data_IF_305599310045
#
_entry.id   IF_305599310045
#
_cell.length_a   1.000
_cell.length_b   1.000
_cell.length_c   1.000
_cell.angle_alpha   90.00
_cell.angle_beta   90.00
_cell.angle_gamma   90.00
#
_symmetry.space_group_name_H-M   'P 1'
#
loop_
_entity.id
_entity.type
_entity.pdbx_description
1 polymer ?
#
# COMPACT_ATOMS: atom_id res chain seq x y z
N UNK A 1 -2.71 -1.21 -1.77
CA UNK A 1 -3.92 -1.16 -1.06
C UNK A 1 -4.62 -2.97 -1.48
N UNK A 2 -5.22 -3.36 -0.47
CA UNK A 2 -6.21 -4.48 -0.75
C UNK A 2 -7.44 -4.47 -0.03
N UNK A 3 -8.60 -5.57 -0.38
CA UNK A 3 -9.45 -5.50 0.17
C UNK A 3 -9.72 -7.11 0.13
N UNK A 4 -9.59 -7.11 1.57
CA UNK A 4 -9.61 -8.96 2.00
C UNK A 4 -11.07 -9.61 2.16
N UNK A 5 -11.63 -8.62 3.30
CA UNK A 5 -13.02 -8.83 3.68
C UNK A 5 -14.08 -7.77 2.98
N UNK A 6 -14.59 -7.71 2.64
CA UNK A 6 -16.17 -7.00 1.68
C UNK A 6 -16.78 -6.31 2.57
N UNK A 7 -17.14 -7.21 3.56
CA UNK A 7 -18.41 -6.88 4.52
C UNK A 7 -17.97 -7.19 6.52
N UNK A 8 -18.38 -6.37 6.88
CA UNK A 8 -17.90 -6.76 8.84
C UNK A 8 -18.86 -5.66 9.32
N UNK A 9 -19.95 -6.12 10.12
CA UNK A 9 -20.33 -5.68 11.47
C UNK A 9 -19.80 -5.42 12.69
N UNK A 10 -19.59 -5.38 13.69
CA UNK A 10 -19.36 -5.35 14.73
C UNK A 10 -20.56 -5.97 15.27
N UNK A 11 -20.60 -6.32 16.56
CA UNK A 11 -21.44 -6.99 17.61
C UNK A 11 -20.35 -7.22 18.60
N UNK A 12 -20.23 -5.96 20.09
CA UNK A 12 -19.75 -5.94 20.93
C UNK A 12 -20.68 -5.34 22.38
N UNK A 13 -20.11 -5.72 23.28
CA UNK A 13 -20.96 -5.06 24.69
C UNK A 13 -21.13 -3.24 24.44
N UNK A 14 -20.11 -2.60 23.52
CA UNK A 14 -20.11 -1.33 23.47
C UNK A 14 -21.28 -0.63 22.85
N UNK A 15 -22.00 -1.58 21.64
CA UNK A 15 -22.86 -1.20 20.54
C UNK A 15 -24.15 -1.49 21.29
N UNK A 16 -25.31 -0.51 20.97
CA UNK A 16 -26.92 -0.94 21.59
C UNK A 16 -27.19 -1.67 21.15
N UNK A 17 -27.09 -2.14 19.50
CA UNK A 17 -27.62 -3.33 18.90
C UNK A 17 -27.00 -4.60 19.46
N UNK A 18 -26.38 -4.78 20.45
CA UNK A 18 -25.18 -5.79 20.45
C UNK A 18 -26.08 -7.23 20.96
N UNK A 19 -26.23 -8.20 20.72
CA UNK A 19 -26.48 -9.52 20.34
C UNK A 19 -25.87 -10.43 21.21
N UNK A 20 -26.39 -10.89 22.22
CA UNK A 20 -25.55 -12.28 23.24
C UNK A 20 -26.05 -13.22 22.93
N UNK A 21 -26.63 -13.80 21.38
CA UNK A 21 -26.74 -14.89 21.09
C UNK A 21 -25.69 -15.37 20.16
N UNK A 22 -24.74 -14.08 19.24
CA UNK A 22 -24.34 -14.12 18.50
C UNK A 22 -22.77 -13.97 19.08
N UNK A 23 -21.55 -14.74 18.02
CA UNK A 23 -20.17 -14.33 18.40
C UNK A 23 -20.44 -13.33 18.77
N UNK A 24 -19.00 -12.31 19.69
CA UNK A 24 -18.64 -11.13 20.10
C UNK A 24 -17.65 -11.11 18.82
N UNK A 25 -17.78 -9.67 18.13
CA UNK A 25 -16.49 -9.19 17.57
C UNK A 25 -16.35 -7.77 17.20
N UNK A 26 -15.16 -7.26 17.25
CA UNK A 26 -14.77 -5.77 17.85
C UNK A 26 -14.10 -5.56 16.40
N UNK A 27 -14.15 -3.84 15.79
CA UNK A 27 -13.58 -3.74 14.47
C UNK A 27 -12.27 -2.29 15.02
N UNK A 28 -11.55 -3.12 14.68
CA UNK A 28 -10.24 -1.78 15.02
C UNK A 28 -10.11 -0.65 13.84
N UNK A 29 -9.55 0.45 13.41
CA UNK A 29 -8.82 0.39 12.24
C UNK A 29 -7.51 1.57 12.51
N UNK A 30 -6.65 0.98 12.54
CA UNK A 30 -5.11 1.20 12.71
C UNK A 30 -4.22 2.28 11.66
N UNK A 31 -3.74 3.14 12.02
CA UNK A 31 -2.56 4.04 11.05
C UNK A 31 -1.51 4.03 11.34
N UNK A 32 -0.40 3.74 10.60
CA UNK A 32 1.15 4.19 11.48
C UNK A 32 1.41 5.34 11.45
N UNK A 33 2.09 6.14 12.40
CA UNK A 33 2.80 7.17 11.98
C UNK A 33 3.92 7.60 11.45
N UNK A 34 3.60 8.30 10.10
CA UNK A 34 4.70 8.92 9.37
C UNK A 34 5.62 7.61 8.90
N UNK A 35 4.71 6.53 8.02
CA UNK A 35 5.38 5.30 7.56
C UNK A 35 6.89 5.36 6.93
N UNK A 36 6.57 6.59 6.26
CA UNK A 36 7.93 6.57 4.74
C UNK A 36 9.01 7.27 5.96
N UNK A 37 8.88 8.45 7.07
CA UNK A 37 9.23 8.81 8.04
C UNK A 37 10.18 8.16 8.96
N UNK A 38 9.67 6.67 9.00
CA UNK A 38 10.40 5.88 10.40
C UNK A 38 11.38 5.13 9.36
N UNK A 39 10.71 4.56 7.93
CA UNK A 39 11.78 3.84 6.98
C UNK A 39 13.18 4.97 6.65
N UNK A 40 12.69 5.93 6.40
CA UNK A 40 13.74 7.00 6.07
C UNK A 40 14.78 7.52 7.54
N UNK A 41 14.40 6.86 8.64
CA UNK A 41 14.95 7.10 10.05
C UNK A 41 16.27 5.43 10.29
N UNK A 42 15.86 4.49 9.32
CA UNK A 42 16.83 3.58 9.36
C UNK A 42 17.65 3.49 8.91
N UNK A 43 18.38 2.36 9.20
CA UNK A 43 20.12 2.29 7.88
C UNK A 43 19.25 2.43 6.64
N UNK A 44 20.17 3.01 5.86
CA UNK A 44 19.77 2.77 4.42
C UNK A 44 21.26 3.14 3.65
N UNK A 45 21.01 2.42 2.50
CA UNK A 45 22.60 1.95 1.94
C UNK A 45 23.17 3.65 1.46
N UNK A 46 24.42 3.68 1.87
CA UNK A 46 25.21 5.18 1.61
C UNK A 46 26.19 4.96 0.78
N UNK A 47 27.00 4.45 1.53
CA UNK A 47 28.03 4.01 0.30
C UNK A 47 28.78 2.94 -0.06
N UNK A 48 29.76 2.94 -0.60
CA UNK A 48 30.57 1.34 -1.32
C UNK A 48 29.55 0.21 -2.06
N UNK A 49 28.71 0.52 -2.69
CA UNK A 49 27.58 -0.54 -3.18
C UNK A 49 28.08 -0.88 -4.38
N UNK A 50 27.84 -2.19 -4.24
CA UNK A 50 28.95 -3.19 -5.10
C UNK A 50 27.86 -4.59 -5.56
N UNK A 51 28.35 -4.87 -6.77
CA UNK A 51 27.84 -6.19 -7.31
C UNK A 51 28.98 -7.56 -6.40
N UNK A 52 28.05 -8.18 -5.84
CA UNK A 52 28.88 -9.30 -5.44
C UNK A 52 28.30 -10.68 -6.23
N UNK A 53 29.55 -11.83 -6.42
CA UNK A 53 29.05 -13.12 -6.79
C UNK A 53 28.22 -13.74 -6.01
N UNK A 54 26.81 -14.17 -6.49
CA UNK A 54 26.16 -14.91 -5.90
C UNK A 54 26.51 -16.19 -5.32
N UNK A 55 27.54 -17.02 -5.75
CA UNK A 55 28.05 -18.24 -5.84
C UNK A 55 29.35 -17.54 -4.51
N UNK A 56 29.81 -16.75 -4.41
CA UNK A 56 30.61 -16.42 -2.87
C UNK A 56 30.34 -17.49 -1.66
N UNK A 57 28.92 -17.28 -1.99
CA UNK A 57 28.10 -18.15 -0.59
C UNK A 57 27.40 -18.95 -1.43
N UNK A 58 27.18 -20.65 -0.37
CA UNK A 58 25.88 -21.59 -0.94
C UNK A 58 25.08 -20.94 -0.56
N UNK A 59 23.74 -21.55 -1.19
CA UNK A 59 22.74 -21.11 -0.60
C UNK A 59 22.10 -21.17 1.64
N UNK A 60 22.52 -21.95 1.91
CA UNK A 60 22.23 -22.28 2.85
C UNK A 60 23.25 -21.26 4.34
N UNK A 61 23.79 -20.63 3.25
CA UNK A 61 25.10 -19.94 3.88
C UNK A 61 24.98 -18.81 3.98
N UNK A 62 23.96 -17.98 2.58
CA UNK A 62 23.30 -16.93 2.60
C UNK A 62 21.52 -16.65 3.53
N UNK A 63 21.73 -18.14 3.46
CA UNK A 63 20.36 -17.76 4.41
C UNK A 63 20.54 -17.67 6.22
N UNK A 64 21.69 -18.55 6.23
CA UNK A 64 22.27 -18.47 7.64
C UNK A 64 22.45 -16.75 7.67
N UNK A 65 23.57 -16.46 6.71
CA UNK A 65 23.89 -14.98 7.26
C UNK A 65 22.89 -14.25 7.37
N UNK A 66 21.92 -14.21 6.72
CA UNK A 66 20.10 -13.29 6.18
C UNK A 66 19.65 -13.29 7.48
N UNK A 67 19.56 -14.66 8.08
CA UNK A 67 18.74 -15.28 9.22
C UNK A 67 19.56 -13.72 10.85
N UNK A 68 20.74 -14.04 10.79
CA UNK A 68 22.17 -13.38 11.83
C UNK A 68 21.70 -12.24 11.52
N UNK A 69 21.37 -11.22 10.83
CA UNK A 69 21.24 -9.85 10.80
C UNK A 69 20.18 -9.47 11.61
N UNK A 70 20.98 -8.41 12.41
CA UNK A 70 19.99 -7.25 13.06
C UNK A 70 19.30 -6.41 12.31
N UNK A 71 19.67 -5.66 11.83
CA UNK A 71 19.28 -4.52 10.60
C UNK A 71 19.88 -3.19 11.68
N UNK A 72 21.12 -3.41 12.82
CA UNK A 72 22.10 -2.17 13.04
C UNK A 72 23.51 -2.70 12.61
N UNK A 73 23.59 -3.29 11.35
CA UNK A 73 25.35 -3.08 11.03
C UNK A 73 25.34 -2.05 10.44
N UNK A 74 26.56 -2.06 10.25
CA UNK A 74 26.80 -0.94 9.04
C UNK A 74 26.87 -1.60 7.73
N UNK A 75 26.80 -2.72 7.57
CA UNK A 75 26.69 -3.21 6.27
C UNK A 75 25.34 -4.08 5.62
N UNK A 76 24.54 -3.87 4.09
CA UNK A 76 22.89 -4.09 4.22
C UNK A 76 23.24 -5.34 2.58
N UNK A 77 22.44 -5.86 2.32
CA UNK A 77 22.23 -6.43 1.04
C UNK A 77 20.96 -6.13 0.05
N UNK A 78 20.65 -5.70 -1.36
CA UNK A 78 19.63 -6.36 -1.54
C UNK A 78 19.97 -7.71 -2.41
N UNK A 79 19.24 -7.91 -2.42
CA UNK A 79 18.74 -9.84 -3.35
C UNK A 79 17.94 -9.97 -4.06
N UNK A 80 18.24 -10.50 -5.35
CA UNK A 80 17.57 -10.96 -6.30
C UNK A 80 17.44 -12.62 -6.03
N UNK A 81 15.96 -12.97 -5.72
CA UNK A 81 16.13 -13.94 -5.23
C UNK A 81 14.91 -15.21 -5.83
N UNK A 82 14.95 -16.55 -5.73
CA UNK A 82 13.58 -17.38 -6.01
C UNK A 82 12.99 -18.03 -3.97
N UNK A 83 11.95 -17.53 -4.14
CA UNK A 83 11.24 -17.89 -3.06
C UNK A 83 10.09 -18.87 -2.97
N UNK A 84 10.09 -20.29 -2.73
CA UNK A 84 9.16 -21.08 -2.24
C UNK A 84 8.08 -20.65 -1.32
N UNK A 85 7.03 -20.66 -1.57
CA UNK A 85 5.66 -20.27 -0.95
C UNK A 85 5.12 -22.21 -0.45
N UNK A 86 5.56 -22.24 0.76
CA UNK A 86 4.69 -23.52 1.12
C UNK A 86 3.74 -23.64 1.21
N UNK A 87 2.33 -24.41 1.04
CA UNK A 87 0.76 -24.47 0.85
C UNK A 87 0.65 -24.70 2.80
N UNK A 88 1.49 -25.49 3.36
CA UNK A 88 1.05 -24.59 5.53
C UNK A 88 1.07 -23.26 5.81
N UNK A 89 1.45 -22.34 5.01
CA UNK A 89 1.39 -21.04 5.02
C UNK A 89 0.04 -20.59 4.94
N UNK A 90 -0.47 -21.62 3.63
CA UNK A 90 -1.34 -20.50 3.15
C UNK A 90 -2.48 -19.70 4.12
N UNK A 91 -2.73 -20.49 5.04
CA UNK A 91 -4.26 -20.34 5.60
C UNK A 91 -3.83 -19.02 7.00
N UNK A 92 -2.91 -19.15 7.58
CA UNK A 92 -1.97 -18.30 8.45
C UNK A 92 -1.80 -16.98 7.57
N UNK A 93 -1.40 -17.29 6.32
CA UNK A 93 -1.05 -15.56 5.21
C UNK A 93 -2.01 -15.14 4.05
N UNK A 94 -3.18 -15.99 4.52
CA UNK A 94 -4.36 -15.59 3.33
C UNK A 94 -4.65 -13.97 3.40
N UNK A 95 -4.85 -13.87 4.81
CA UNK A 95 -4.90 -12.06 4.85
C UNK A 95 -4.01 -11.45 4.50
N UNK A 96 -2.73 -11.58 4.64
CA UNK A 96 -1.64 -10.76 4.24
C UNK A 96 -0.35 -11.31 3.37
N UNK A 97 -0.89 -12.15 2.68
CA UNK A 97 0.58 -12.86 2.08
C UNK A 97 1.91 -11.16 1.83
N UNK A 98 2.73 -12.20 2.10
CA UNK A 98 4.26 -11.77 1.72
C UNK A 98 4.64 -11.53 0.46
N UNK A 99 5.80 -10.73 -0.08
CA UNK A 99 6.40 -10.51 -0.71
C UNK A 99 5.41 -10.10 -2.02
N UNK A 100 4.88 -8.92 -1.67
CA UNK A 100 4.19 -8.47 -2.92
C UNK A 100 4.57 -8.20 -4.52
N UNK A 101 3.68 -8.24 -5.44
CA UNK A 101 4.56 -8.84 -6.92
C UNK A 101 3.23 -7.97 -7.64
N UNK A 102 4.23 -7.73 -8.92
CA UNK A 102 3.30 -7.83 -9.98
C UNK A 102 2.05 -8.61 -10.70
N UNK A 103 1.12 -9.04 -10.77
CA UNK A 103 0.32 -10.28 -10.94
C UNK A 103 -0.84 -9.67 -11.70
N UNK A 104 -0.67 -10.21 -12.74
CA UNK A 104 -1.82 -9.55 -13.56
C UNK A 104 -2.22 -8.74 -13.70
N UNK A 105 -0.75 -7.59 -14.38
CA UNK A 105 -0.45 -6.27 -14.65
C UNK A 105 -0.75 -5.48 -13.17
N UNK A 106 -1.02 -5.97 -11.96
CA UNK A 106 -1.12 -5.17 -10.92
C UNK A 106 -0.87 -5.91 -9.83
N UNK A 107 0.10 -4.85 -8.64
CA UNK A 107 0.39 -5.02 -7.58
C UNK A 107 -0.25 -5.92 -6.47
N UNK A 108 -0.12 -7.08 -6.28
CA UNK A 108 -1.16 -8.03 -5.90
C UNK A 108 -0.40 -8.64 -4.55
N UNK A 109 -0.73 -9.35 -3.93
CA UNK A 109 -0.05 -10.24 -2.57
C UNK A 109 -0.41 -11.69 -3.13
N UNK A 110 0.15 -12.79 -3.28
CA UNK A 110 -0.19 -13.97 -4.12
C UNK A 110 0.25 -15.46 -3.09
N UNK A 111 0.24 -16.19 -2.91
CA UNK A 111 0.46 -17.19 -2.11
C UNK A 111 1.52 -18.17 -3.08
N UNK A 112 2.00 -17.40 -4.43
CA UNK A 112 2.84 -18.42 -5.02
C UNK A 112 4.33 -18.14 -4.82
N UNK A 113 4.62 -19.17 -5.68
CA UNK A 113 6.25 -18.73 -5.84
C UNK A 113 6.79 -17.55 -6.31
N UNK A 114 7.68 -16.94 -5.77
CA UNK A 114 8.42 -15.95 -6.10
C UNK A 114 9.43 -16.40 -7.50
N UNK A 115 9.50 -15.84 -8.31
CA UNK A 115 10.82 -15.69 -8.88
C UNK A 115 11.73 -14.93 -9.45
N UNK A 116 12.78 -14.79 -9.24
CA UNK A 116 13.66 -13.13 -9.56
C UNK A 116 13.28 -11.90 -8.71
N UNK A 117 12.66 -12.57 -7.40
CA UNK A 117 12.44 -11.49 -6.53
C UNK A 117 13.58 -10.42 -5.89
N UNK A 118 13.64 -9.39 -6.17
CA UNK A 118 14.06 -8.00 -5.48
C UNK A 118 13.70 -7.86 -4.72
N UNK A 119 14.69 -7.71 -3.19
CA UNK A 119 14.24 -8.07 -1.79
C UNK A 119 15.35 -7.28 -1.41
N UNK A 120 14.93 -6.22 -0.08
CA UNK A 120 15.86 -6.03 1.10
C UNK A 120 16.31 -7.11 1.40
N UNK A 121 17.54 -7.50 2.58
CA UNK A 121 18.12 -8.15 3.20
C UNK A 121 17.04 -8.28 5.09
N UNK A 122 16.28 -7.39 5.34
CA UNK A 122 15.97 -7.24 6.43
C UNK A 122 14.53 -8.01 6.09
N UNK A 123 13.63 -7.69 4.92
CA UNK A 123 12.58 -8.28 4.29
C UNK A 123 12.65 -9.34 4.01
N UNK A 124 13.77 -9.99 3.45
CA UNK A 124 14.47 -11.18 3.21
C UNK A 124 13.78 -12.14 5.23
N UNK A 125 14.77 -11.55 5.54
CA UNK A 125 14.95 -12.54 7.00
C UNK A 125 13.67 -12.67 7.30
N UNK A 126 12.83 -11.33 7.28
CA UNK A 126 11.12 -11.61 7.89
C UNK A 126 10.85 -12.82 7.18
N UNK A 127 10.44 -12.84 5.65
CA UNK A 127 9.92 -13.35 5.03
C UNK A 127 10.48 -15.71 4.98
N UNK A 128 11.57 -15.50 5.41
CA UNK A 128 12.48 -16.91 5.95
C UNK A 128 12.21 -17.02 7.55
N UNK A 129 12.13 -16.29 8.33
CA UNK A 129 11.43 -16.08 10.20
C UNK A 129 9.74 -16.86 9.51
N UNK A 130 9.19 -15.98 8.74
CA UNK A 130 7.25 -16.69 9.02
C UNK A 130 7.39 -17.63 7.79
N UNK A 131 8.47 -18.61 6.99
CA UNK A 131 8.70 -20.02 6.87
C UNK A 131 8.49 -19.61 5.51
N UNK A 132 8.71 -18.76 4.88
CA UNK A 132 9.21 -19.08 3.42
C UNK A 132 10.66 -19.63 3.19
N UNK A 133 10.39 -20.23 2.19
CA UNK A 133 11.97 -21.06 1.88
C UNK A 133 12.61 -20.51 0.88
N UNK A 134 14.02 -20.10 0.84
CA UNK A 134 14.79 -19.34 -0.10
C UNK A 134 15.25 -20.80 -0.74
N UNK A 135 14.89 -20.73 -2.33
CA UNK A 135 14.86 -21.39 -3.12
C UNK A 135 16.55 -21.11 -3.98
N UNK A 136 16.79 -20.21 -3.96
CA UNK A 136 18.26 -19.68 -5.00
C UNK A 136 18.52 -18.60 -4.89
N UNK A 137 20.04 -17.86 -5.07
CA UNK A 137 19.94 -16.48 -4.68
C UNK A 137 20.97 -16.11 -6.17
N UNK A 138 20.15 -15.25 -7.44
CA UNK A 138 20.19 -14.82 -8.17
C UNK A 138 21.20 -13.87 -8.56
N UNK A 139 21.05 -12.96 -8.01
CA UNK A 139 21.70 -11.67 -7.78
C UNK A 139 21.85 -10.83 -6.48
N UNK A 140 23.49 -10.53 -6.12
CA UNK A 140 23.57 -9.72 -4.31
C UNK A 140 24.05 -8.41 -4.77
N UNK A 141 23.54 -7.35 -4.13
CA UNK A 141 23.89 -5.81 -4.03
C UNK A 141 24.74 -5.37 -3.19
N UNK A 142 25.83 -5.66 -2.59
CA UNK A 142 26.03 -5.36 -1.33
C UNK A 142 26.34 -3.64 -0.80
N UNK A 143 26.38 -3.14 0.26
CA UNK A 143 26.51 -1.73 0.37
C UNK A 143 26.66 -1.51 1.93
N UNK A 144 27.18 -0.55 2.16
CA UNK A 144 27.42 -0.01 3.35
C UNK A 144 26.30 1.14 4.18
N UNK A 145 26.00 1.03 5.21
CA UNK A 145 24.63 1.78 5.40
C UNK A 145 24.62 2.39 6.26
N UNK A 146 24.07 3.62 6.89
CA UNK A 146 23.83 4.23 8.39
C UNK A 146 22.42 5.01 8.38
N UNK A 147 22.29 5.49 9.41
CA UNK A 147 20.60 6.10 9.20
C UNK A 147 20.91 7.95 8.85
N UNK A 148 21.41 8.05 7.90
CA UNK A 148 21.86 9.59 7.00
C UNK A 148 20.91 10.79 7.51
N UNK A 149 19.32 9.82 7.46
CA UNK A 149 18.40 10.67 6.94
C UNK A 149 17.82 10.89 8.47
N UNK A 150 18.09 10.33 9.42
CA UNK A 150 17.47 10.37 11.12
C UNK A 150 17.67 11.51 11.72
N UNK A 151 18.28 12.39 11.17
CA UNK A 151 18.61 14.07 11.98
C UNK A 151 17.44 14.69 11.19
N UNK A 152 17.40 14.85 9.91
CA UNK A 152 16.70 15.38 9.18
C UNK A 152 15.17 14.95 9.36
N UNK A 153 14.92 13.47 9.81
CA UNK A 153 13.27 13.45 9.76
C UNK A 153 13.21 13.79 10.94
N UNK A 154 13.73 13.39 12.26
CA UNK A 154 13.50 13.98 13.81
C UNK A 154 13.41 15.60 13.65
N UNK A 155 13.98 16.37 12.78
CA UNK A 155 13.92 17.60 12.51
C UNK A 155 12.50 18.04 12.52
N UNK A 156 11.94 17.62 11.35
CA UNK A 156 10.93 17.82 10.18
C UNK A 156 9.67 17.35 11.38
N UNK A 157 9.72 16.11 12.42
CA UNK A 157 9.01 15.80 13.40
C UNK A 157 8.87 16.59 14.06
N UNK A 158 9.86 17.13 15.16
CA UNK A 158 10.06 18.21 15.92
C UNK A 158 8.91 19.23 15.96
N UNK A 159 9.44 19.93 14.16
CA UNK A 159 8.95 21.31 14.01
C UNK A 159 7.42 20.77 13.62
N UNK A 160 7.11 19.61 12.96
CA UNK A 160 5.32 19.35 12.49
C UNK A 160 4.95 19.18 13.96
N UNK A 161 5.22 18.67 15.02
CA UNK A 161 4.58 18.87 16.51
C UNK A 161 4.73 20.32 17.08
N UNK A 162 5.60 20.95 17.03
CA UNK A 162 5.59 22.70 17.28
C UNK A 162 4.24 23.16 16.82
N UNK A 163 4.24 22.67 15.03
CA UNK A 163 3.25 23.86 14.65
C UNK A 163 2.04 23.88 15.13
N UNK A 164 1.83 25.24 14.73
CA UNK A 164 0.11 25.44 15.22
C UNK A 164 -1.00 25.51 14.32
N UNK A 165 -0.51 26.10 13.07
CA UNK A 165 -0.84 26.09 11.45
C UNK A 165 -1.14 24.51 10.85
N UNK A 166 -2.09 24.23 9.95
CA UNK A 166 -2.49 23.16 9.58
C UNK A 166 -1.41 23.33 8.54
N UNK A 167 -1.14 25.00 7.98
CA UNK A 167 0.29 24.92 6.59
C UNK A 167 1.58 24.52 7.23
N UNK A 168 1.53 24.94 8.05
CA UNK A 168 2.95 24.64 8.97
C UNK A 168 3.28 23.02 9.03
N UNK A 169 1.92 22.41 9.67
CA UNK A 169 1.82 20.89 9.94
C UNK A 169 1.85 20.23 8.31
N UNK A 170 1.67 20.79 6.95
CA UNK A 170 1.42 19.93 6.13
C UNK A 170 2.72 20.27 5.34
N UNK A 171 3.75 21.51 5.68
CA UNK A 171 5.06 21.70 5.16
C UNK A 171 5.78 20.82 5.62
N UNK A 172 6.16 20.73 6.69
CA UNK A 172 7.07 19.41 7.26
C UNK A 172 6.53 18.25 6.87
N UNK A 173 5.44 17.51 7.07
CA UNK A 173 4.84 16.72 6.48
C UNK A 173 5.30 16.08 5.13
N UNK A 174 5.15 17.45 4.23
CA UNK A 174 5.69 17.30 2.92
C UNK A 174 7.01 17.36 2.60
N UNK A 175 8.17 18.09 3.61
CA UNK A 175 9.43 17.85 3.16
C UNK A 175 9.90 16.81 3.40
N UNK A 176 9.32 15.46 4.71
CA UNK A 176 9.85 13.97 4.27
C UNK A 176 9.25 13.81 3.48
N UNK A 177 8.13 13.82 2.81
CA UNK A 177 7.55 12.77 2.05
C UNK A 177 8.23 12.96 0.57
N UNK A 178 8.89 14.10 0.13
CA UNK A 178 9.48 14.85 -0.68
C UNK A 178 10.53 14.44 -0.93
N UNK A 179 11.31 13.65 -0.33
CA UNK A 179 12.74 13.19 -0.28
C UNK A 179 12.95 11.54 -0.65
N UNK A 180 11.37 10.99 -0.37
CA UNK A 180 11.32 9.73 -1.24
C UNK A 180 10.74 9.64 -2.69
N UNK A 181 9.85 10.34 -2.79
CA UNK A 181 9.43 11.08 -4.26
C UNK A 181 10.17 11.22 -5.21
N UNK A 182 11.54 11.96 -4.48
CA UNK A 182 12.99 12.48 -5.12
C UNK A 182 13.72 11.05 -5.36
N UNK A 183 14.01 10.47 -4.82
CA UNK A 183 14.77 9.11 -5.20
C UNK A 183 14.63 7.99 -5.91
N UNK A 184 12.56 7.80 -5.85
CA UNK A 184 12.31 7.42 -6.92
C UNK A 184 11.91 7.87 -8.63
N UNK A 185 12.28 9.32 -8.58
CA UNK A 185 12.16 9.50 -9.71
C UNK A 185 12.45 9.30 -10.97
N UNK A 186 11.46 8.76 -12.01
CA UNK A 186 11.80 8.17 -13.07
C UNK A 186 12.24 9.40 -14.49
N UNK A 187 13.14 9.41 -14.40
CA UNK A 187 14.22 10.32 -15.55
C UNK A 187 14.04 9.95 -16.79
N UNK A 188 13.52 8.78 -17.15
CA UNK A 188 13.37 8.18 -18.56
C UNK A 188 11.80 9.14 -19.00
N UNK A 189 11.18 9.34 -17.91
CA UNK A 189 9.51 10.14 -18.40
C UNK A 189 9.78 11.59 -18.47
N UNK A 190 11.23 12.27 -18.69
CA UNK A 190 11.48 13.30 -19.07
C UNK A 190 11.42 13.68 -20.53
N UNK A 191 11.24 14.53 -21.21
CA UNK A 191 11.11 15.09 -22.43
C UNK A 191 11.67 16.54 -22.69
N UNK A 192 12.46 16.71 -23.86
CA UNK A 192 12.32 18.05 -24.56
C UNK A 192 10.86 18.34 -25.16
N UNK A 193 10.54 19.54 -24.99
CA UNK A 193 9.55 20.55 -25.82
C UNK A 193 9.97 21.14 -26.20
N UNK A 194 10.14 20.97 -27.66
CA UNK A 194 9.82 22.25 -28.79
C UNK A 194 9.34 23.11 -29.29
N UNK A 195 8.93 24.55 -29.01
CA UNK A 195 7.72 25.12 -29.31
C UNK A 195 8.29 25.81 -30.73
N UNK A 196 7.63 25.92 -31.28
CA UNK A 196 7.71 27.01 -32.80
C UNK A 196 6.17 26.30 -33.89
N UNK A 197 6.65 26.95 -34.89
CA UNK A 197 5.42 26.47 -35.97
C UNK A 197 5.35 25.38 -36.37
N UNK A 198 4.64 25.33 -37.79
CA UNK A 198 4.86 23.87 -39.00
C UNK A 198 5.96 24.12 -39.62
N UNK A 199 6.54 24.65 -39.78
CA UNK A 199 8.04 24.70 -40.41
C UNK A 199 8.88 24.12 -39.48
N UNK A 200 8.70 24.77 -38.42
CA UNK A 200 10.30 24.54 -37.73
C UNK A 200 9.68 23.15 -37.19
N UNK A 201 8.95 22.67 -36.59
CA UNK A 201 7.97 21.60 -36.25
C UNK A 201 8.23 20.41 -37.02
N UNK A 202 7.52 20.68 -38.29
CA UNK A 202 8.12 19.65 -39.06
C UNK A 202 9.94 18.94 -39.77
N UNK A 203 10.89 20.17 -38.91
CA UNK A 203 12.16 19.60 -39.05
C UNK A 203 12.01 19.13 -37.54
N UNK A 204 11.63 19.13 -36.55
CA UNK A 204 11.39 18.27 -35.12
C UNK A 204 11.31 17.13 -35.48
N UNK A 205 9.97 16.84 -36.44
CA UNK A 205 9.31 15.33 -36.78
C UNK A 205 10.96 14.32 -37.34
N UNK A 206 11.70 14.70 -38.63
CA UNK A 206 12.42 14.27 -39.02
C UNK A 206 13.91 13.79 -38.17
N UNK A 207 13.97 13.91 -36.72
CA UNK A 207 15.00 13.82 -35.99
C UNK A 207 14.03 12.33 -35.10
N UNK A 208 15.13 11.50 -35.48
CA UNK A 208 15.16 10.20 -34.78
C UNK A 208 14.21 10.24 -33.10
N UNK A 209 14.62 10.92 -32.47
CA UNK A 209 13.92 10.72 -30.81
C UNK A 209 12.75 11.91 -30.83
N UNK A 210 12.15 12.29 -32.34
CA UNK A 210 10.56 12.94 -32.33
C UNK A 210 9.89 11.83 -31.67
N UNK A 211 8.81 12.52 -30.84
CA UNK A 211 7.54 11.49 -30.21
C UNK A 211 5.52 11.87 -30.87
N UNK A 212 5.55 13.16 -30.43
CA UNK A 212 4.47 13.61 -31.12
C UNK A 212 4.46 15.04 -31.19
N UNK A 213 3.52 15.52 -31.42
CA UNK A 213 2.90 16.82 -31.76
C UNK A 213 1.94 16.88 -30.51
N UNK A 214 1.94 18.36 -30.24
CA UNK A 214 0.46 18.91 -29.35
C UNK A 214 0.67 20.11 -30.11
N UNK A 215 -0.74 20.00 -31.03
CA UNK A 215 -1.21 21.45 -31.69
C UNK A 215 -1.56 22.40 -31.16
N UNK A 216 -1.36 23.42 -30.69
CA UNK A 216 -2.24 24.81 -30.04
C UNK A 216 -2.66 25.25 -31.04
N UNK A 217 -2.03 25.66 -32.02
CA UNK A 217 -2.18 26.87 -32.98
C UNK A 217 -1.19 26.42 -34.48
N UNK A 218 -1.53 26.87 -35.35
CA UNK A 218 -0.89 27.12 -36.59
C UNK A 218 0.72 27.81 -36.19
N UNK A 219 0.71 28.62 -35.29
CA UNK A 219 2.01 29.34 -35.00
C UNK A 219 2.79 29.04 -33.83
N UNK A 220 1.97 27.79 -33.05
CA UNK A 220 1.85 27.29 -31.84
C UNK A 220 2.31 26.07 -31.76
N UNK A 221 3.26 25.22 -32.34
CA UNK A 221 3.13 23.37 -31.99
C UNK A 221 3.86 23.34 -30.74
N UNK A 222 3.77 22.63 -30.34
CA UNK A 222 4.91 21.86 -29.20
C UNK A 222 5.26 20.30 -29.81
N UNK A 223 6.50 20.37 -29.92
CA UNK A 223 7.15 19.15 -30.68
C UNK A 223 7.85 18.47 -29.00
N UNK A 224 7.12 17.48 -29.17
CA UNK A 224 7.50 16.25 -27.53
C UNK A 224 8.27 15.94 -28.23
N UNK A 225 9.96 15.54 -27.16
CA UNK A 225 11.05 14.66 -28.25
C UNK A 225 11.86 14.07 -27.01
N UNK A 226 11.61 12.75 -27.21
CA UNK A 226 12.48 11.92 -25.94
C UNK A 226 13.78 12.50 -26.09
N UNK A 227 14.55 12.06 -24.64
CA UNK A 227 15.82 12.48 -24.59
C UNK A 227 17.14 11.47 -24.52
N UNK A 228 17.80 12.32 -25.57
CA UNK A 228 18.84 11.00 -26.43
C UNK A 228 19.43 10.59 -25.18
N UNK A 229 20.24 11.76 -24.61
CA UNK A 229 21.22 10.90 -23.48
C UNK A 229 20.18 11.06 -22.24
N UNK A 230 19.91 10.02 -21.31
CA UNK A 230 19.26 9.98 -20.18
C UNK A 230 20.50 9.82 -18.83
N UNK A 231 20.44 10.63 -17.77
CA UNK A 231 21.67 10.66 -17.12
C UNK A 231 20.95 10.04 -15.56
N UNK A 232 21.15 8.48 -15.19
CA UNK A 232 21.07 7.96 -13.93
C UNK A 232 21.66 8.34 -12.70
N UNK A 233 20.97 10.15 -12.76
CA UNK A 233 21.19 10.60 -11.01
C UNK A 233 20.58 10.66 -9.45
N UNK A 234 19.72 9.29 -10.13
CA UNK A 234 18.44 9.03 -8.77
C UNK A 234 18.67 8.14 -7.71
N UNK A 235 19.27 8.60 -6.70
CA UNK A 235 19.53 7.10 -5.79
C UNK A 235 18.23 6.41 -5.65
N UNK A 236 17.69 5.61 -6.43
CA UNK A 236 16.73 4.70 -6.57
C UNK A 236 16.79 3.53 -5.68
N UNK A 237 17.58 2.75 -4.88
CA UNK A 237 17.92 2.59 -3.88
C UNK A 237 17.64 2.58 -2.79
N UNK A 238 17.80 3.87 -2.43
CA UNK A 238 17.24 4.80 -1.43
C UNK A 238 15.89 4.16 -1.40
N UNK A 239 14.80 5.03 -2.50
CA UNK A 239 13.34 4.76 -2.64
C UNK A 239 12.96 3.31 -2.32
N UNK A 240 13.77 2.13 -3.18
CA UNK A 240 13.54 0.74 -2.56
C UNK A 240 13.60 0.25 -1.29
N UNK A 241 14.69 0.52 -0.30
CA UNK A 241 15.15 0.31 0.61
C UNK A 241 13.74 1.08 1.66
N UNK A 242 13.51 2.14 1.29
CA UNK A 242 12.32 3.01 2.21
C UNK A 242 11.10 2.17 2.25
N UNK A 243 10.52 1.66 0.51
CA UNK A 243 9.60 0.60 0.19
C UNK A 243 9.30 -0.34 1.23
N UNK A 244 10.46 -0.95 0.72
CA UNK A 244 10.96 -2.52 1.77
C UNK A 244 10.83 -2.67 2.99
N UNK A 245 11.91 -1.46 3.95
CA UNK A 245 11.28 -1.18 5.63
C UNK A 245 10.30 -0.84 5.94
N UNK A 246 9.57 -0.10 4.70
CA UNK A 246 8.16 0.21 5.40
C UNK A 246 7.15 -0.62 5.16
N UNK A 247 7.28 -1.88 4.45
CA UNK A 247 6.05 -3.02 4.46
C UNK A 247 6.75 -4.00 5.47
N UNK A 248 7.88 -3.91 5.54
CA UNK A 248 8.75 -4.54 6.95
C UNK A 248 8.25 -4.06 8.43
N UNK A 249 8.09 -3.13 8.76
CA UNK A 249 7.17 -2.20 9.65
C UNK A 249 5.62 -2.47 9.94
N UNK A 250 5.05 -3.17 8.82
CA UNK A 250 3.52 -2.83 8.55
C UNK A 250 3.49 -5.10 8.81
N UNK A 251 4.05 -5.73 8.52
CA UNK A 251 4.16 -6.85 7.96
C UNK A 251 4.58 -7.20 9.87
N UNK A 252 5.62 -6.77 10.51
CA UNK A 252 6.13 -6.73 12.09
C UNK A 252 4.98 -6.63 13.05
N UNK A 253 4.28 -5.69 12.59
CA UNK A 253 2.91 -5.23 13.53
C UNK A 253 1.82 -6.24 13.38
N UNK A 254 1.33 -6.64 12.31
CA UNK A 254 0.67 -7.68 11.62
C UNK A 254 1.02 -8.81 12.35
N UNK A 255 1.96 -9.89 11.92
CA UNK A 255 2.16 -11.17 12.37
C UNK A 255 2.98 -11.26 13.71
N UNK A 256 4.07 -10.00 14.40
CA UNK A 256 4.66 -10.30 15.01
C UNK A 256 3.95 -9.87 16.53
N UNK A 257 3.06 -9.01 16.60
CA UNK A 257 2.61 -8.15 17.52
C UNK A 257 0.63 -8.70 17.31
N UNK A 258 0.11 -7.73 16.59
CA UNK A 258 -1.36 -8.47 16.15
C UNK A 258 -2.19 -9.49 16.10
N UNK A 259 -1.41 -10.66 15.65
CA UNK A 259 -1.62 -11.85 15.66
C UNK A 259 -1.18 -12.60 16.72
N UNK A 260 -0.15 -12.42 17.28
CA UNK A 260 -0.18 -12.77 18.97
C UNK A 260 -1.02 -12.83 19.85
N UNK A 261 -1.34 -11.63 19.72
CA UNK A 261 -2.23 -10.39 20.93
C UNK A 261 -3.76 -11.39 20.49
N UNK A 262 -4.33 -11.42 19.21
CA UNK A 262 -5.75 -12.11 19.07
C UNK A 262 -5.36 -12.53 17.88
N UNK A 263 -4.77 -14.22 17.86
CA UNK A 263 -4.98 -14.95 17.08
C UNK A 263 -6.14 -14.94 15.68
N UNK A 264 -6.66 -14.99 16.07
CA UNK A 264 -7.77 -15.56 15.31
C UNK A 264 -8.59 -14.00 14.79
N UNK A 265 -7.85 -12.84 15.10
CA UNK A 265 -8.12 -11.84 14.26
C UNK A 265 -7.96 -11.75 12.67
N UNK A 266 -9.15 -11.56 11.56
CA UNK A 266 -9.09 -11.66 10.05
C UNK A 266 -8.71 -10.24 9.77
N UNK A 267 -7.50 -9.82 8.90
CA UNK A 267 -7.45 -8.48 8.25
C UNK A 267 -8.62 -8.03 7.38
N UNK A 268 -9.47 -6.91 7.44
CA UNK A 268 -10.59 -6.68 6.55
C UNK A 268 -9.74 -6.05 5.23
N UNK A 269 -9.31 -4.70 5.54
CA UNK A 269 -8.79 -3.69 4.50
C UNK A 269 -7.05 -3.82 4.55
N UNK A 270 -6.63 -3.14 3.79
CA UNK A 270 -5.32 -2.24 3.96
C UNK A 270 -5.11 -1.21 3.01
N UNK A 271 -4.58 -0.34 3.12
CA UNK A 271 -3.59 0.90 1.77
C UNK A 271 -2.61 1.78 3.20
N UNK A 272 -1.45 0.71 2.70
CA UNK A 272 -0.25 1.46 2.92
C UNK A 272 0.43 1.48 3.87
N UNK A 273 -0.06 2.16 5.07
CA UNK A 273 -0.10 2.46 6.49
C UNK A 273 -0.91 2.16 7.59
N UNK A 274 -2.01 2.00 6.60
CA UNK A 274 -3.38 1.26 7.68
C UNK A 274 -4.08 0.11 7.46
N UNK A 275 -4.42 -0.30 8.46
CA UNK A 275 -5.32 -1.69 8.47
C UNK A 275 -7.13 -1.39 9.14
N UNK A 276 -7.45 -1.93 8.79
CA UNK A 276 -8.57 -2.22 9.23
C UNK A 276 -9.12 -3.83 9.74
N UNK A 277 -9.34 -3.75 10.81
CA UNK A 277 -8.62 -5.36 11.38
C UNK A 277 -10.67 -5.80 12.09
N UNK A 278 -10.79 -6.80 11.64
CA UNK A 278 -11.96 -7.72 12.92
C UNK A 278 -11.24 -8.82 14.37
N UNK A 279 -11.68 -8.12 15.03
CA UNK A 279 -10.79 -8.83 16.46
C UNK A 279 -11.89 -9.56 17.02
N UNK A 280 -11.36 -10.72 17.72
CA UNK A 280 -12.36 -11.68 18.33
C UNK A 280 -12.11 -10.82 19.70
N UNK A 281 -11.33 -10.32 20.35
CA UNK A 281 -10.51 -9.76 21.48
C UNK A 281 -10.61 -8.67 21.68
N UNK A 282 -11.42 -7.89 22.66
CA UNK A 282 -11.59 -6.02 22.85
C UNK A 282 -10.12 -5.60 22.54
N UNK A 283 -10.29 -4.62 21.18
CA UNK A 283 -9.31 -3.53 21.44
C UNK A 283 -8.66 -2.57 22.19
N UNK A 284 -9.46 -2.24 22.90
CA UNK A 284 -9.37 -1.08 23.88
C UNK A 284 -8.46 -2.23 24.88
N UNK A 285 -8.72 -3.09 25.36
CA UNK A 285 -7.62 -4.31 26.26
C UNK A 285 -6.64 -4.42 25.51
N UNK A 286 -6.30 -4.36 24.32
CA UNK A 286 -5.21 -4.59 23.72
C UNK A 286 -4.67 -3.85 23.77
N UNK A 287 -5.06 -2.48 23.32
CA UNK A 287 -4.17 -1.02 23.24
C UNK A 287 -3.73 -0.48 24.57
N UNK A 288 -4.33 -1.41 25.87
CA UNK A 288 -4.08 -0.64 26.78
C UNK A 288 -2.63 -1.80 28.12
N UNK A 289 -2.67 -2.82 27.61
CA UNK A 289 -2.01 -3.73 27.70
C UNK A 289 -0.46 -3.61 27.21
N UNK A 290 -0.62 -3.52 25.73
CA UNK A 290 0.48 -2.88 24.87
C UNK A 290 0.83 -1.24 24.36
N UNK A 291 0.40 -0.97 25.46
CA UNK A 291 0.17 0.75 25.13
C UNK A 291 1.07 1.73 24.33
N UNK A 292 3.10 1.00 24.67
CA UNK A 292 3.65 1.21 24.49
C UNK A 292 4.06 1.19 22.78
N UNK A 293 3.36 0.25 22.01
CA UNK A 293 3.12 0.14 20.63
C UNK A 293 2.16 1.16 19.56
N UNK A 294 1.20 2.01 20.78
CA UNK A 294 0.34 2.60 20.51
C UNK A 294 0.63 4.35 20.73
N UNK A 295 -0.09 4.74 19.75
CA UNK A 295 0.08 6.10 19.73
C UNK A 295 -1.99 6.76 19.85
N UNK A 296 -2.17 6.66 21.11
CA UNK A 296 -3.33 7.09 21.47
C UNK A 296 -3.61 8.83 22.23
N UNK A 297 -2.51 9.41 21.88
CA UNK A 297 -2.95 11.25 22.33
C UNK A 297 -3.85 11.42 21.70
N UNK A 298 -4.52 11.64 20.78
CA UNK A 298 -5.86 11.79 20.51
C UNK A 298 -6.82 11.56 21.22
N UNK A 299 -7.09 10.64 21.83
CA UNK A 299 -8.38 9.92 22.79
C UNK A 299 -9.13 10.89 23.29
N UNK A 300 -9.80 10.73 23.77
CA UNK A 300 -10.44 11.74 25.47
C UNK A 300 -9.86 11.60 26.35
N UNK A 301 -9.95 12.51 27.04
CA UNK A 301 -8.72 12.52 28.49
C UNK A 301 -9.16 11.86 29.10
N UNK A 302 -10.12 11.45 29.17
CA UNK A 302 -11.38 10.80 30.45
C UNK A 302 -10.88 9.15 29.84
N UNK A 303 -10.52 8.38 28.89
CA UNK A 303 -10.54 7.47 28.20
C UNK A 303 -9.31 6.95 28.96
N UNK A 304 -9.39 5.05 29.38
CA UNK A 304 -8.66 4.43 29.63
C UNK A 304 -7.32 4.17 29.17
N UNK A 305 -7.54 4.26 28.04
CA UNK A 305 -6.22 4.33 26.58
C UNK A 305 -5.50 5.54 27.49
N UNK A 306 -5.55 6.75 27.12
CA UNK A 306 -5.13 8.06 26.90
C UNK A 306 -4.16 7.61 27.72
N UNK A 307 -3.26 8.38 26.52
CA UNK A 307 -1.47 8.84 27.23
C UNK A 307 -0.59 10.01 26.22
N UNK A 308 0.05 10.48 26.23
CA UNK A 308 0.75 11.27 25.53
C UNK A 308 1.93 10.78 25.20
N UNK A 309 2.45 9.50 26.15
CA UNK A 309 3.96 9.00 25.65
C UNK A 309 4.08 8.99 24.30
N UNK A 310 3.46 8.40 23.31
CA UNK A 310 3.93 8.36 21.90
C UNK A 310 2.83 9.14 21.05
N UNK A 311 2.81 10.72 21.06
CA UNK A 311 2.24 11.25 20.62
C UNK A 311 3.06 11.45 19.13
N UNK A 312 2.91 11.36 18.29
CA UNK A 312 3.41 11.57 17.05
C UNK A 312 4.83 10.86 16.80
N UNK A 313 4.96 10.04 17.39
CA UNK A 313 6.38 8.98 17.98
C UNK A 313 5.89 8.18 16.36
N UNK A 314 7.19 8.68 15.65
CA UNK A 314 7.28 7.57 14.25
C UNK A 314 7.62 6.32 14.65
N UNK A 315 6.38 5.39 13.54
CA UNK A 315 6.57 4.11 13.48
C UNK A 315 5.27 3.40 14.24
N UNK A 316 4.89 4.20 15.45
CA UNK A 316 3.88 3.88 16.12
C UNK A 316 2.20 4.25 15.34
N UNK A 317 1.66 2.73 16.21
CA UNK A 317 0.42 2.87 15.71
C UNK A 317 -0.63 3.57 16.14
N UNK A 318 -1.63 4.30 15.59
CA UNK A 318 -2.60 5.25 16.24
C UNK A 318 -3.73 4.68 15.66
N UNK A 319 -5.22 4.11 16.52
CA UNK A 319 -6.37 4.30 16.47
C UNK A 319 -6.91 5.66 15.78
N UNK A 320 -7.54 5.33 14.12
CA UNK A 320 -7.61 6.46 13.29
C UNK A 320 -9.43 7.30 13.69
N UNK A 321 -9.94 6.55 14.79
CA UNK A 321 -11.43 6.87 15.71
C UNK A 321 -10.85 7.25 16.82
N UNK A 322 -9.85 7.42 17.43
CA UNK A 322 -9.60 7.87 18.72
C UNK A 322 -10.36 7.36 19.68
N UNK A 323 -10.56 6.04 19.93
CA UNK A 323 -11.92 5.38 21.17
C UNK A 323 -12.89 5.57 20.74
N UNK A 324 -13.29 5.75 19.39
CA UNK A 324 -14.40 5.36 18.75
C UNK A 324 -15.01 4.26 18.56
N UNK A 325 -16.32 3.64 18.69
CA UNK A 325 -16.57 2.59 18.31
C UNK A 325 -16.84 2.51 16.63
N UNK A 326 -15.83 1.50 16.22
CA UNK A 326 -16.13 1.17 14.61
C UNK A 326 -17.52 -0.15 14.66
N UNK A 327 -18.38 0.57 13.97
CA UNK A 327 -19.92 -0.14 14.01
C UNK A 327 -19.74 -1.35 12.68
N UNK A 328 -18.92 -0.81 11.54
CA UNK A 328 -19.62 -1.20 10.11
C UNK A 328 -18.62 -0.84 9.22
N UNK A 329 -18.13 -2.02 8.48
CA UNK A 329 -17.25 -1.50 7.28
C UNK A 329 -17.52 -2.20 5.96
N UNK A 330 -17.30 -1.61 4.99
CA UNK A 330 -17.29 -2.44 3.29
C UNK A 330 -17.02 -1.45 2.52
N UNK A 331 -16.40 -2.35 2.10
CA UNK A 331 -14.98 -2.27 1.11
C UNK A 331 -15.23 -3.44 -0.36
N UNK A 332 -15.50 -2.88 -1.31
CA UNK A 332 -15.51 -3.42 -2.64
C UNK A 332 -14.33 -3.66 -3.36
N UNK A 333 -13.26 -2.96 -3.22
CA UNK A 333 -12.15 -2.84 -4.18
C UNK A 333 -10.56 -1.84 -3.35
N UNK A 334 -10.19 -1.93 -3.90
CA UNK A 334 -8.71 -1.05 -3.87
C UNK A 334 -9.01 0.46 -3.85
N UNK A 335 -9.02 1.67 -2.72
CA UNK A 335 -9.51 2.58 -2.82
C UNK A 335 -10.53 2.75 -2.87
N UNK A 336 -12.05 2.03 -2.39
CA UNK A 336 -12.86 2.32 -2.89
C UNK A 336 -13.92 1.07 -1.47
N UNK A 337 -14.07 1.86 -0.55
CA UNK A 337 -14.43 1.44 0.93
C UNK A 337 -15.29 2.39 1.60
N UNK A 338 -15.99 2.39 2.42
CA UNK A 338 -16.77 3.06 3.68
C UNK A 338 -16.89 2.18 5.26
N UNK A 339 -17.27 2.82 6.01
CA UNK A 339 -17.36 2.60 7.60
C UNK A 339 -18.05 3.19 7.92
N UNK A 340 -18.55 3.15 9.40
CA UNK A 340 -19.53 3.30 10.32
C UNK A 340 -18.79 4.11 11.36
N UNK A 341 -19.39 4.65 11.96
CA UNK A 341 -19.28 4.91 13.57
C UNK A 341 -19.48 6.55 13.82
N UNK A 342 -20.06 6.63 15.35
CA UNK A 342 -20.81 8.10 15.87
C UNK A 342 -21.70 8.55 14.91
N UNK A 343 -22.92 7.72 14.20
CA UNK A 343 -23.29 8.18 12.87
C UNK A 343 -22.79 8.92 11.81
N UNK A 344 -21.57 8.98 11.92
CA UNK A 344 -20.83 9.26 10.72
C UNK A 344 -20.48 8.09 9.65
N UNK A 345 -20.45 8.63 8.10
CA UNK A 345 -19.81 7.33 7.34
C UNK A 345 -19.17 7.86 6.17
N UNK A 346 -17.75 7.76 6.88
CA UNK A 346 -16.75 8.63 5.60
C UNK A 346 -16.46 7.83 4.38
N UNK A 347 -16.69 7.63 3.60
CA UNK A 347 -16.61 6.99 2.04
C UNK A 347 -15.30 7.65 1.23
N UNK A 348 -14.36 6.37 1.04
CA UNK A 348 -13.34 7.13 0.26
C UNK A 348 -13.85 6.09 -1.06
N UNK A 349 -13.76 7.04 -2.36
CA UNK A 349 -13.86 6.49 -3.33
C UNK A 349 -13.29 7.14 -4.39
N UNK A 350 -11.94 6.48 -4.76
CA UNK A 350 -10.77 7.21 -5.71
C UNK A 350 -11.38 7.08 -7.21
N UNK A 351 -10.97 8.59 -8.24
CA UNK A 351 -11.56 8.76 -9.26
C UNK A 351 -12.84 9.51 -9.13
N UNK A 352 -13.41 9.28 -7.87
CA UNK A 352 -14.47 10.10 -8.27
C UNK A 352 -14.67 11.64 -7.39
N UNK A 353 -15.03 12.80 -7.69
CA UNK A 353 -14.80 14.03 -6.80
C UNK A 353 -15.04 13.81 -5.17
N UNK A 354 -14.83 14.46 -4.57
CA UNK A 354 -14.88 14.46 -2.71
C UNK A 354 -16.21 15.00 -2.99
N UNK A 355 -16.45 16.05 -3.37
CA UNK A 355 -17.95 17.05 -2.93
C UNK A 355 -19.12 15.87 -3.85
N UNK A 356 -18.90 15.06 -4.49
CA UNK A 356 -19.94 14.15 -5.31
C UNK A 356 -20.09 12.92 -4.40
N UNK A 357 -19.07 12.22 -3.90
CA UNK A 357 -18.63 11.14 -2.85
C UNK A 357 -19.79 11.75 -1.53
N UNK A 358 -19.18 13.11 -1.18
CA UNK A 358 -19.93 13.11 0.00
C UNK A 358 -21.54 13.54 0.03
N UNK A 359 -21.68 14.07 -1.65
CA UNK A 359 -23.38 14.30 -1.28
C UNK A 359 -24.14 13.13 -1.78
N UNK A 360 -23.78 12.56 -2.15
CA UNK A 360 -24.35 10.80 -3.37
C UNK A 360 -24.00 9.52 -2.91
N UNK A 361 -23.06 9.49 -2.25
CA UNK A 361 -22.42 7.84 -1.76
C UNK A 361 -22.19 7.77 -0.38
N UNK A 362 -23.11 6.36 0.31
CA UNK A 362 -23.15 6.15 1.70
C UNK A 362 -22.62 4.99 1.62
N UNK A 363 -22.24 4.39 2.89
CA UNK A 363 -22.03 2.69 2.86
C UNK A 363 -23.27 1.68 2.71
N UNK A 364 -24.68 2.00 2.91
CA UNK A 364 -25.95 1.37 2.14
C UNK A 364 -25.65 1.64 0.39
N UNK A 365 -24.97 2.58 -0.60
CA UNK A 365 -24.71 2.13 -1.59
C UNK A 365 -23.50 1.44 -1.87
N UNK A 366 -22.79 1.36 -1.16
CA UNK A 366 -21.73 0.22 -1.30
C UNK A 366 -22.20 -1.06 -1.18
N UNK A 367 -23.00 -1.66 -0.23
CA UNK A 367 -23.44 -2.48 0.27
C UNK A 367 -24.31 -2.75 -0.86
N UNK A 368 -25.00 -2.36 -1.44
CA UNK A 368 -26.09 -2.66 -2.51
C UNK A 368 -25.04 -2.85 -3.30
N UNK A 369 -24.21 -2.56 -4.31
CA UNK A 369 -23.50 -2.36 -4.80
C UNK A 369 -22.64 -4.16 -4.81
N UNK A 370 -22.47 -4.76 -3.51
CA UNK A 370 -22.12 -5.78 -3.04
C UNK A 370 -22.80 -6.64 -3.19
N UNK A 371 -24.23 -7.02 -2.80
CA UNK A 371 -24.72 -7.83 -2.57
C UNK A 371 -26.05 -8.03 -3.91
N UNK A 372 -26.14 -6.68 -4.34
CA UNK A 372 -26.87 -7.10 -5.23
C UNK A 372 -26.48 -7.11 -6.97
N UNK A 373 -24.88 -6.85 -7.07
CA UNK A 373 -23.77 -6.75 -7.87
C UNK A 373 -24.46 -5.45 -8.76
N UNK A 374 -24.73 -4.35 -8.05
CA UNK A 374 -25.65 -3.65 -9.04
C UNK A 374 -24.10 -2.32 -9.39
N UNK A 375 -23.58 -2.54 -10.50
CA UNK A 375 -22.52 -1.27 -10.43
C UNK A 375 -23.60 0.30 -10.47
N UNK A 376 -23.14 1.60 -9.71
CA UNK A 376 -23.16 2.46 -9.46
C UNK A 376 -22.64 3.51 -10.53
N UNK A 377 -23.11 4.42 -11.33
CA UNK A 377 -22.30 5.97 -12.17
C UNK A 377 -22.80 7.38 -11.22
N UNK A 378 -22.23 8.15 -11.19
CA UNK A 378 -22.09 9.42 -10.85
C UNK A 378 -21.70 10.14 -12.06
N UNK A 379 -22.44 11.21 -11.91
CA UNK A 379 -22.28 12.69 -12.70
C UNK A 379 -21.36 13.37 -12.15
N UNK A 380 -20.01 13.96 -12.89
CA UNK A 380 -19.14 15.17 -12.20
C UNK A 380 -18.94 15.95 -12.72
N UNK A 381 -19.15 17.21 -12.77
CA UNK A 381 -18.67 18.36 -13.42
C UNK A 381 -17.22 18.33 -13.00
N UNK A 382 -16.12 18.53 -13.62
CA UNK A 382 -14.56 19.18 -13.86
C UNK A 382 -14.32 19.79 -15.17
N UNK A 383 -12.98 20.44 -14.87
CA UNK A 383 -12.22 21.29 -15.34
C UNK A 383 -11.35 20.51 -16.06
N UNK A 384 -11.42 20.30 -17.33
CA UNK A 384 -10.03 19.88 -17.79
C UNK A 384 -9.67 20.65 -18.77
N UNK A 385 -8.26 20.37 -19.08
CA UNK A 385 -7.28 21.02 -20.18
C UNK A 385 -7.17 19.93 -21.15
N UNK A 386 -7.53 20.67 -22.64
CA UNK A 386 -7.62 20.03 -23.91
C UNK A 386 -6.55 20.90 -24.49
N UNK A 387 -5.32 20.39 -24.76
CA UNK A 387 -4.31 21.36 -25.70
C UNK A 387 -4.21 23.15 -25.21
N UNK A 388 -4.12 23.29 -23.62
CA UNK A 388 -4.29 24.18 -22.98
C UNK A 388 -5.71 25.25 -22.92
N UNK A 389 -6.62 24.65 -23.61
CA UNK A 389 -8.30 25.07 -23.79
C UNK A 389 -9.04 24.62 -22.37
N UNK A 390 -9.52 25.74 -21.20
CA UNK A 390 -10.10 25.03 -20.45
C UNK A 390 -11.57 24.67 -20.37
N UNK A 391 -12.10 23.47 -20.80
CA UNK A 391 -13.50 22.76 -20.66
C UNK A 391 -13.91 22.52 -19.21
N UNK A 392 -14.88 23.20 -18.93
CA UNK A 392 -16.11 22.79 -17.87
C UNK A 392 -16.69 21.54 -18.88
N UNK A 393 -16.50 20.16 -18.22
CA UNK A 393 -17.44 18.94 -18.44
C UNK A 393 -18.05 18.07 -17.74
N UNK A 394 -19.22 17.57 -18.19
CA UNK A 394 -19.61 17.12 -16.83
C UNK A 394 -19.70 15.66 -17.97
N UNK A 395 -19.36 14.63 -16.89
CA UNK A 395 -18.70 13.24 -17.02
C UNK A 395 -19.68 12.27 -16.26
N UNK A 396 -20.09 11.37 -16.44
CA UNK A 396 -21.13 10.31 -16.12
C UNK A 396 -19.99 9.13 -15.57
N UNK A 397 -19.33 8.96 -14.48
CA UNK A 397 -18.27 7.73 -14.16
C UNK A 397 -18.84 6.70 -13.11
N UNK A 398 -18.80 5.38 -14.00
CA UNK A 398 -18.36 4.55 -12.83
C UNK A 398 -17.97 4.88 -10.99
N UNK A 399 -18.83 4.84 -10.92
CA UNK A 399 -18.28 5.21 -8.95
C UNK A 399 -18.14 4.24 -8.64
N UNK A 400 -19.33 3.11 -8.47
CA UNK A 400 -19.85 1.80 -7.36
C UNK A 400 -19.29 0.65 -8.34
N UNK A 401 -18.31 -0.17 -8.09
CA UNK A 401 -18.68 -1.95 -8.80
C UNK A 401 -17.60 -2.41 -7.53
N UNK A 402 -18.51 -4.02 -7.77
CA UNK A 402 -17.95 -5.05 -6.70
C UNK A 402 -17.01 -5.84 -7.41
N UNK A 403 -16.54 -5.37 -8.63
CA UNK A 403 -15.19 -6.34 -9.26
C UNK A 403 -13.92 -5.75 -8.78
N UNK A 404 -13.16 -6.74 -8.30
CA UNK A 404 -11.74 -6.46 -7.79
C UNK A 404 -11.44 -7.86 -8.04
N UNK A 405 -9.85 -7.77 -8.95
CA UNK A 405 -9.72 -8.60 -9.52
C UNK A 405 -7.73 -8.80 -9.04
N UNK A 406 -7.85 -8.26 -7.71
CA UNK A 406 -6.84 -8.42 -7.03
C UNK A 406 -6.52 -9.99 -6.14
N UNK A 407 -7.83 -10.33 -6.01
CA UNK A 407 -8.00 -11.64 -5.56
C UNK A 407 -9.46 -12.55 -5.76
N UNK A 408 -9.10 -13.91 -5.46
CA UNK A 408 -10.91 -14.48 -6.03
C UNK A 408 -11.72 -13.96 -4.42
N UNK A 409 -13.01 -13.46 -4.64
CA UNK A 409 -13.85 -13.44 -4.35
C UNK A 409 -15.10 -14.79 -4.14
N UNK A 410 -15.12 -15.24 -2.92
CA UNK A 410 -16.04 -16.68 -2.61
C UNK A 410 -17.44 -16.36 -2.75
N UNK A 411 -17.93 -17.24 -3.07
CA UNK A 411 -19.46 -17.42 -3.49
C UNK A 411 -20.23 -16.76 -2.33
N UNK A 412 -20.08 -16.18 -1.03
CA UNK A 412 -20.79 -15.46 -0.16
C UNK A 412 -20.46 -14.03 -0.20
N UNK A 413 -19.69 -13.31 -1.03
CA UNK A 413 -19.72 -12.09 -1.56
C UNK A 413 -19.06 -11.24 -0.70
N UNK A 414 -18.45 -11.82 0.70
CA UNK A 414 -17.37 -11.04 1.77
C UNK A 414 -16.27 -11.37 1.87
N UNK A 415 -15.83 -13.12 1.39
CA UNK A 415 -14.68 -13.20 2.03
C UNK A 415 -13.51 -13.64 0.52
N UNK A 416 -12.64 -13.03 0.56
CA UNK A 416 -11.76 -13.11 -0.56
C UNK A 416 -10.08 -14.17 -0.52
N UNK A 417 -9.56 -14.79 -1.27
CA UNK A 417 -8.84 -15.53 -0.80
C UNK A 417 -7.73 -14.94 -2.33
N UNK A 418 -6.75 -14.78 -1.72
CA UNK A 418 -5.46 -14.55 -2.47
C UNK A 418 -5.33 -15.71 -3.45
N UNK A 419 -4.82 -15.03 -4.74
CA UNK A 419 -4.24 -16.14 -5.57
C UNK A 419 -2.95 -16.89 -4.85
N UNK A 420 -2.86 -18.43 -5.57
CA UNK A 420 -2.33 -19.70 -5.10
C UNK A 420 -2.83 -20.02 -3.81
N UNK A 421 -3.75 -19.80 -3.13
CA UNK A 421 -4.65 -20.47 -2.16
C UNK A 421 -5.49 -21.35 -2.60
N UNK A 422 -4.81 -22.68 -2.59
CA UNK A 422 -5.46 -23.73 -2.57
C UNK A 422 -5.86 -24.13 -1.83
N UNK A 423 -7.43 -23.98 -1.09
CA UNK A 423 -8.49 -24.96 -0.25
C UNK A 423 -8.70 -26.44 -0.85
N UNK A 424 -8.74 -26.25 -2.35
CA UNK A 424 -8.84 -27.44 -3.08
C UNK A 424 -8.29 -27.19 -4.91
N UNK A 425 -7.73 -27.63 -5.22
CA UNK A 425 -7.79 -27.85 -6.47
C UNK A 425 -9.21 -28.55 -7.30
N UNK A 426 -9.95 -27.45 -7.76
CA UNK A 426 -11.13 -27.54 -8.55
C UNK A 426 -11.91 -26.72 -9.02
N UNK A 427 -11.93 -25.91 -8.63
CA UNK A 427 -12.52 -24.61 -9.52
C UNK A 427 -11.95 -24.32 -10.69
N UNK A 428 -10.90 -24.08 -10.76
CA UNK A 428 -10.06 -22.96 -11.55
C UNK A 428 -9.58 -23.78 -13.18
N UNK A 429 -9.66 -24.95 -13.12
CA UNK A 429 -10.07 -25.88 -14.41
C UNK A 429 -11.15 -25.57 -15.39
N UNK A 430 -12.41 -25.17 -14.70
CA UNK A 430 -13.61 -25.02 -15.29
C UNK A 430 -13.61 -23.01 -16.43
N UNK A 431 -12.87 -22.44 -15.38
CA UNK A 431 -12.82 -21.36 -15.92
C UNK A 431 -11.61 -20.87 -16.68
N UNK A 432 -10.53 -21.76 -16.97
CA UNK A 432 -9.55 -22.03 -18.19
C UNK A 432 -9.91 -22.64 -19.16
N UNK A 433 -10.85 -23.47 -18.53
CA UNK A 433 -11.24 -24.24 -20.05
C UNK A 433 -12.65 -23.36 -21.10
N UNK A 434 -13.22 -22.69 -19.94
CA UNK A 434 -14.37 -21.46 -20.78
C UNK A 434 -13.32 -20.52 -21.36
N UNK A 435 -12.44 -20.03 -20.81
CA UNK A 435 -11.74 -18.87 -21.65
C UNK A 435 -10.68 -19.52 -23.04
N UNK A 436 -10.71 -20.48 -23.12
CA UNK A 436 -9.93 -21.25 -23.99
C UNK A 436 -10.91 -22.36 -25.85
N UNK A 437 -11.77 -22.12 -24.88
CA UNK A 437 -13.29 -22.67 -26.34
C UNK A 437 -14.20 -21.55 -26.86
N UNK A 438 -13.77 -21.25 -27.91
CA UNK A 438 -13.83 -20.27 -28.71
C UNK A 438 -13.27 -19.73 -29.48
N UNK A 439 -12.82 -20.83 -30.42
CA UNK A 439 -12.69 -20.75 -31.88
C UNK A 439 -13.23 -21.92 -32.62
N UNK A 440 -14.16 -21.28 -33.44
CA UNK A 440 -14.96 -22.10 -34.27
C UNK A 440 -14.03 -21.92 -35.75
N UNK A 441 -13.44 -23.01 -36.08
CA UNK A 441 -13.11 -23.16 -37.51
C UNK A 441 -14.68 -23.22 -38.84
#
# INVERSE_FOLDING_TARGET
>A
SQCIKQYVKANNKYLKDFDKTKPENYLLYVDANNLYGWALSQNLPYSDIKWMDPKTYSKEEWQETILELTGEEDYGYILEVDLGYPTKLHENHKDLPLAPEHYKNKLSTTLLDKTEYVVHSRNLKFYLEQGMVLKHVNRVLAFDQKPFMKEYIDFNTNMRTKATSDFEKDFYKLMNNSVFGKSMENVRNRCDIKLGNEEFSMKQAKKTNFKCFNIFDENCIASHMYKQKVKFNKPIYIGFSVLDLSKLLMYEFYYNKLKKYDPDLNLCYMDTDSYFLEMTKDPYKIIKENIDEFDTSDYPKDHECFTNKNKKVIGKFKDELNGEILEEFCGLRSKMYSYKYLDKNPVKCKGIKKSVVNKTINIENLKRCLFEDKEEYREMTCIRSYKHELYTITINKLALSSKDDKRVVLENKIDTVPYGYNKEAKSDILDLLNTLGNFDI
#
